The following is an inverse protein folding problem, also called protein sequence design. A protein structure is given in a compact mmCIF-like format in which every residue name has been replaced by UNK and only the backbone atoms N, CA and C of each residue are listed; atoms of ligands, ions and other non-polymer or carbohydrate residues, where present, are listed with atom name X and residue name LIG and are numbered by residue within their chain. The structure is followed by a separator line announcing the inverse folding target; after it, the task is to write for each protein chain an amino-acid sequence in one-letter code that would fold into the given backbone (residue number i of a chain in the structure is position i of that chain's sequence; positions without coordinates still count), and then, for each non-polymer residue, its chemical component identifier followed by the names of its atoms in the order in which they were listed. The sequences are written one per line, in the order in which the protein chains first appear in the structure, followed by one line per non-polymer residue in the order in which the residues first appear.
data_IF_923961165051
#
_entry.id   IF_923961165051
#
_cell.length_a   1.000
_cell.length_b   1.000
_cell.length_c   1.000
_cell.angle_alpha   90.00
_cell.angle_beta   90.00
_cell.angle_gamma   90.00
#
_symmetry.space_group_name_H-M   'P 1'
#
loop_
_entity.id
_entity.type
_entity.pdbx_description
1 polymer ?
#
# COMPACT_ATOMS: atom_id res chain seq x y z
N UNK A 1 4.82 1.09 -4.89
CA UNK A 1 3.57 2.47 -4.50
C UNK A 1 3.49 3.49 -5.87
N UNK A 2 2.58 3.47 -5.77
CA UNK A 2 2.06 4.69 -7.36
C UNK A 2 2.74 5.83 -6.48
N UNK A 3 3.30 7.05 -7.09
CA UNK A 3 3.49 7.90 -6.69
C UNK A 3 2.80 9.49 -6.49
N UNK A 4 2.69 10.16 -5.67
CA UNK A 4 2.36 11.59 -5.37
C UNK A 4 2.92 12.53 -6.46
N UNK A 5 1.87 12.64 -7.21
CA UNK A 5 1.88 14.03 -8.74
C UNK A 5 2.05 15.02 -8.47
N UNK A 6 2.52 16.37 -8.35
CA UNK A 6 2.34 17.65 -8.64
C UNK A 6 0.85 18.16 -9.25
N UNK A 7 0.36 18.73 -8.25
CA UNK A 7 -0.97 19.74 -9.45
C UNK A 7 -0.47 20.30 -10.51
N UNK A 8 -1.12 20.27 -11.60
CA UNK A 8 -1.18 21.16 -12.77
C UNK A 8 -1.18 20.52 -14.02
N UNK A 9 -0.47 19.18 -14.18
CA UNK A 9 -0.24 18.29 -15.25
C UNK A 9 -1.97 17.66 -15.72
N UNK A 10 -1.82 17.15 -16.69
CA UNK A 10 -3.52 16.44 -17.09
C UNK A 10 -3.55 14.79 -16.87
N UNK A 11 -4.29 14.71 -16.22
CA UNK A 11 -4.38 12.99 -15.77
C UNK A 11 -3.82 12.22 -16.55
N UNK A 12 -4.36 12.59 -18.23
CA UNK A 12 -3.46 11.45 -19.17
C UNK A 12 -2.64 11.25 -18.76
N UNK A 13 -1.86 12.74 -18.98
CA UNK A 13 -0.07 12.53 -18.57
C UNK A 13 0.03 12.07 -17.47
N UNK A 14 -0.33 11.90 -16.49
CA UNK A 14 -0.18 10.95 -15.10
C UNK A 14 -0.35 9.28 -15.47
N UNK A 15 -1.44 9.06 -15.75
CA UNK A 15 -1.38 7.85 -16.43
C UNK A 15 -0.47 7.14 -17.59
N UNK A 16 -0.19 8.13 -18.15
CA UNK A 16 0.88 7.18 -19.85
C UNK A 16 2.29 7.05 -18.29
N UNK A 17 2.93 7.96 -17.44
CA UNK A 17 4.36 7.84 -16.93
C UNK A 17 3.91 6.80 -16.00
N UNK A 18 2.03 6.38 -15.29
CA UNK A 18 2.47 5.05 -14.55
C UNK A 18 2.46 4.04 -15.28
N UNK A 19 1.44 4.01 -16.11
CA UNK A 19 1.71 2.87 -17.40
C UNK A 19 2.89 2.10 -17.93
N UNK A 20 3.68 3.70 -17.97
CA UNK A 20 5.57 3.68 -18.22
C UNK A 20 6.38 2.69 -17.31
N UNK A 21 5.99 3.39 -15.77
CA UNK A 21 6.51 2.97 -14.65
C UNK A 21 6.45 1.31 -14.34
N UNK A 22 4.71 1.00 -14.51
CA UNK A 22 4.76 -0.26 -14.77
C UNK A 22 5.48 -1.32 -15.28
N UNK A 23 5.40 -1.06 -16.36
CA UNK A 23 6.18 -1.43 -17.60
C UNK A 23 7.85 -2.06 -17.13
N UNK A 24 8.28 -0.75 -17.04
CA UNK A 24 9.55 -1.13 -16.53
C UNK A 24 9.74 -1.78 -15.14
N UNK A 25 8.77 -1.96 -14.41
CA UNK A 25 8.66 -2.77 -13.12
C UNK A 25 8.58 -4.04 -13.49
N UNK A 26 8.04 -4.34 -14.22
CA UNK A 26 7.73 -5.97 -15.14
C UNK A 26 9.28 -6.15 -15.85
N UNK A 27 9.64 -5.62 -16.45
CA UNK A 27 10.83 -5.74 -17.29
C UNK A 27 12.44 -6.19 -16.27
N UNK A 28 12.12 -4.95 -15.22
CA UNK A 28 12.64 -5.66 -14.18
C UNK A 28 12.76 -6.14 -13.13
N UNK A 29 11.82 -6.72 -13.14
CA UNK A 29 11.40 -8.16 -12.40
C UNK A 29 11.38 -8.07 -10.78
N UNK A 30 10.87 -6.69 -10.48
CA UNK A 30 9.98 -6.37 -9.62
C UNK A 30 8.43 -7.72 -9.36
N UNK A 31 7.89 -7.98 -8.02
CA UNK A 31 7.10 -8.68 -8.00
C UNK A 31 5.87 -7.79 -8.26
N UNK A 32 5.73 -7.16 -6.96
CA UNK A 32 4.32 -6.85 -6.99
C UNK A 32 3.92 -5.26 -7.37
N UNK A 33 3.03 -4.82 -7.75
CA UNK A 33 2.69 -3.30 -7.86
C UNK A 33 1.26 -2.71 -6.98
N UNK A 34 1.62 -2.02 -5.92
CA UNK A 34 0.43 -1.48 -5.10
C UNK A 34 -0.38 0.28 -5.73
N UNK A 35 -1.57 0.25 -6.07
CA UNK A 35 -2.30 1.43 -6.44
C UNK A 35 -3.03 1.78 -5.78
N UNK A 36 -3.30 3.15 -5.20
CA UNK A 36 -4.03 3.90 -3.93
C UNK A 36 -5.41 4.46 -4.58
N UNK A 37 -6.39 4.54 -4.12
CA UNK A 37 -7.62 5.09 -4.14
C UNK A 37 -7.60 6.34 -4.06
N UNK A 38 -7.96 6.82 -4.68
CA UNK A 38 -8.42 8.43 -4.12
C UNK A 38 -9.64 9.19 -5.22
N UNK A 39 -10.44 9.98 -4.62
CA UNK A 39 -11.79 10.54 -6.00
C UNK A 39 -11.46 12.34 -5.20
N UNK A 40 -10.90 12.73 -4.52
CA UNK A 40 -10.50 13.98 -4.55
C UNK A 40 -9.42 14.64 -4.38
N UNK A 41 -8.40 13.38 -4.52
CA UNK A 41 -6.64 14.27 -4.30
C UNK A 41 -6.27 14.76 -5.30
N UNK A 42 -6.10 15.31 -5.88
CA UNK A 42 -5.53 16.11 -7.37
C UNK A 42 -3.76 15.11 -7.56
N UNK A 43 -3.37 15.05 -6.24
CA UNK A 43 -1.99 14.79 -6.28
C UNK A 43 -1.64 13.20 -6.41
N UNK A 44 -3.11 12.23 -6.62
CA UNK A 44 -3.12 10.58 -6.76
C UNK A 44 -4.29 10.60 -7.32
N UNK A 45 -4.36 10.90 -9.01
CA UNK A 45 -5.74 10.81 -9.93
C UNK A 45 -6.40 9.39 -10.10
N UNK A 46 -6.62 8.57 -9.24
CA UNK A 46 -6.72 7.13 -8.97
C UNK A 46 -8.25 7.04 -8.29
N UNK A 47 -9.46 7.60 -9.14
CA UNK A 47 -10.53 6.94 -8.10
C UNK A 47 -11.11 5.52 -8.14
N UNK A 48 -10.29 4.79 -9.25
CA UNK A 48 -10.48 3.36 -9.77
C UNK A 48 -9.10 2.41 -9.74
N UNK A 49 -8.31 2.32 -8.81
CA UNK A 49 -7.32 1.55 -8.67
C UNK A 49 -7.80 0.33 -10.05
N UNK A 50 -8.70 -0.43 -9.47
CA UNK A 50 -8.78 -2.02 -10.55
C UNK A 50 -9.17 -1.77 -11.94
N UNK A 51 -9.38 -0.54 -12.54
CA UNK A 51 -9.79 0.07 -13.73
C UNK A 51 -8.03 0.28 -14.52
N UNK A 52 -7.31 0.45 -13.82
CA UNK A 52 -6.20 1.40 -14.18
C UNK A 52 -5.35 -0.15 -14.36
N UNK A 53 -4.92 -1.61 -13.24
CA UNK A 53 -4.62 -2.15 -13.04
C UNK A 53 -5.04 -3.12 -14.57
N UNK A 54 -6.15 -3.27 -14.50
CA UNK A 54 -6.91 -4.12 -15.33
C UNK A 54 -5.95 -3.62 -17.00
N UNK A 55 -5.74 -2.15 -16.95
CA UNK A 55 -5.37 -1.68 -18.14
C UNK A 55 -4.10 -2.48 -18.73
N UNK A 56 -3.13 -2.64 -17.78
CA UNK A 56 -1.93 -3.15 -17.25
C UNK A 56 -1.55 -4.50 -17.73
N UNK A 57 -2.47 -5.77 -17.58
CA UNK A 57 -2.54 -6.90 -18.02
C UNK A 57 -2.37 -7.53 -18.93
N UNK A 58 -2.72 -6.62 -20.35
CA UNK A 58 -2.46 -7.24 -21.36
C UNK A 58 -0.82 -7.04 -22.00
N UNK A 59 0.06 -6.55 -20.96
CA UNK A 59 1.17 -5.79 -21.02
C UNK A 59 2.11 -5.83 -20.08
N UNK A 60 1.13 -7.00 -19.22
CA UNK A 60 2.46 -7.63 -18.25
C UNK A 60 1.98 -8.91 -17.97
N UNK A 61 2.72 -10.21 -17.55
CA UNK A 61 2.46 -11.66 -17.11
C UNK A 61 3.28 -12.06 -15.88
N UNK A 62 4.19 -11.03 -15.27
CA UNK A 62 4.51 -11.74 -13.76
C UNK A 62 3.58 -10.74 -12.86
N UNK A 63 4.08 -9.52 -12.79
CA UNK A 63 3.83 -8.49 -11.94
C UNK A 63 2.51 -8.25 -11.22
N UNK A 64 2.06 -8.73 -9.70
CA UNK A 64 1.14 -8.99 -9.02
C UNK A 64 0.29 -7.90 -8.91
N UNK A 65 -0.54 -6.88 -9.04
CA UNK A 65 -1.24 -6.35 -8.59
C UNK A 65 -2.22 -6.02 -7.34
N UNK A 66 -1.54 -5.32 -6.35
CA UNK A 66 -2.37 -4.49 -5.02
C UNK A 66 -3.07 -3.13 -5.13
N UNK A 67 -4.35 -3.42 -4.49
CA UNK A 67 -5.09 -1.83 -3.96
C UNK A 67 -4.21 -1.74 -2.85
N UNK A 68 -3.99 -0.37 -2.80
CA UNK A 68 -2.95 0.39 -1.81
C UNK A 68 -3.71 1.65 -1.11
N UNK A 69 -4.84 1.14 -0.92
CA UNK A 69 -5.66 0.81 -0.81
C UNK A 69 -7.03 1.00 -1.89
N UNK A 70 -8.22 0.03 -1.37
CA UNK A 70 -9.55 -0.17 -1.96
C UNK A 70 -10.12 0.62 -0.22
N UNK A 71 -10.97 2.00 -0.66
CA UNK A 71 -11.62 2.79 0.82
C UNK A 71 -12.67 2.20 0.98
N UNK A 72 -12.70 0.97 1.77
CA UNK A 72 -14.06 0.00 2.05
C UNK A 72 -15.64 0.63 2.49
N UNK A 73 -15.12 2.10 3.33
CA UNK A 73 -16.91 2.42 3.89
C UNK A 73 -16.90 3.71 2.82
N UNK A 74 -16.06 3.45 1.40
CA UNK A 74 -16.96 4.46 0.14
C UNK A 74 -17.71 3.79 -0.37
N UNK A 75 -17.69 2.05 -0.51
CA UNK A 75 -18.10 1.28 -1.10
C UNK A 75 -19.13 0.39 0.05
N UNK A 76 -19.97 -0.20 -1.34
CA UNK A 76 -21.11 -1.15 -0.54
C UNK A 76 -20.13 -2.54 -0.66
N UNK A 77 -20.41 -3.59 -0.02
CA UNK A 77 -19.06 -4.42 0.03
C UNK A 77 -19.69 -5.69 -0.80
N UNK A 78 -20.72 -5.79 -1.54
CA UNK A 78 -20.96 -6.51 -2.44
C UNK A 78 -20.62 -5.97 -3.94
N UNK A 79 -20.55 -4.85 -3.83
CA UNK A 79 -19.67 -4.29 -5.54
C UNK A 79 -18.31 -4.64 -5.49
N UNK A 80 -17.77 -4.29 -4.07
CA UNK A 80 -16.06 -4.60 -3.81
C UNK A 80 -15.97 -6.37 -4.14
N UNK A 81 -16.58 -7.42 -3.69
CA UNK A 81 -16.92 -8.60 -3.83
C UNK A 81 -16.54 -8.79 -5.19
N UNK A 82 -17.78 -8.01 -5.76
CA UNK A 82 -17.97 -8.30 -7.44
C UNK A 82 -16.76 -8.10 -8.43
N UNK A 83 -16.44 -6.69 -8.19
CA UNK A 83 -15.44 -6.17 -8.71
C UNK A 83 -13.96 -6.75 -8.59
N UNK A 84 -13.62 -7.59 -7.23
CA UNK A 84 -12.39 -8.03 -6.87
C UNK A 84 -12.10 -9.23 -7.54
N UNK A 85 -13.34 -9.89 -7.54
CA UNK A 85 -13.41 -11.09 -7.90
C UNK A 85 -13.42 -11.66 -9.30
N UNK A 86 -13.85 -10.39 -9.86
CA UNK A 86 -13.68 -10.57 -11.63
C UNK A 86 -12.29 -10.10 -12.34
N UNK A 87 -12.01 -8.78 -11.38
CA UNK A 87 -10.49 -8.43 -11.18
C UNK A 87 -9.03 -9.58 -11.04
N UNK A 88 -9.51 -10.79 -10.20
CA UNK A 88 -8.53 -11.47 -9.69
C UNK A 88 -9.05 -13.02 -11.31
N UNK A 89 -10.15 -13.18 -11.74
CA UNK A 89 -9.99 -13.72 -12.57
C UNK A 89 -9.66 -13.25 -14.30
N UNK A 90 -9.51 -12.01 -14.42
CA UNK A 90 -8.33 -10.97 -15.15
C UNK A 90 -7.37 -11.46 -15.18
N UNK A 91 -6.54 -10.70 -13.96
CA UNK A 91 -5.56 -11.21 -13.54
C UNK A 91 -5.04 -12.75 -13.30
N UNK A 92 -5.86 -13.96 -13.52
CA UNK A 92 -5.24 -15.32 -13.27
C UNK A 92 -4.86 -15.65 -11.84
N UNK A 93 -5.38 -15.05 -10.82
CA UNK A 93 -4.72 -14.95 -9.34
C UNK A 93 -3.56 -13.93 -9.07
N UNK A 94 -3.10 -12.71 -10.21
CA UNK A 94 -1.88 -12.09 -9.92
C UNK A 94 -2.75 -10.83 -9.17
N UNK A 95 -3.33 -11.07 -7.86
CA UNK A 95 -4.01 -10.17 -7.59
C UNK A 95 -4.02 -10.14 -5.84
N UNK A 96 -3.96 -9.05 -4.93
CA UNK A 96 -3.96 -8.93 -3.34
C UNK A 96 -4.58 -7.73 -3.06
N UNK A 97 -5.94 -8.37 -2.72
CA UNK A 97 -7.29 -7.39 -2.11
C UNK A 97 -6.56 -6.40 -1.03
N UNK A 98 -5.68 -5.20 -1.22
CA UNK A 98 -5.91 -4.38 -0.30
C UNK A 98 -7.13 -3.12 0.27
N UNK A 99 -7.32 -3.10 1.48
CA UNK A 99 -8.65 -2.61 1.74
C UNK A 99 -8.41 -1.72 3.40
N UNK A 100 -8.80 -0.60 3.14
CA UNK A 100 -8.41 0.45 4.34
C UNK A 100 -9.83 1.21 4.89
N UNK A 101 -9.71 1.61 5.91
CA UNK A 101 -10.69 2.30 6.31
C UNK A 101 -10.77 3.89 5.60
N UNK A 102 -9.79 4.26 4.61
CA UNK A 102 -9.79 5.82 4.47
C UNK A 102 -9.29 6.81 5.12
N UNK A 103 -8.78 7.52 4.67
CA UNK A 103 -8.15 8.78 5.63
C UNK A 103 -8.08 10.51 4.72
N UNK A 104 -8.74 10.14 3.75
CA UNK A 104 -8.99 11.26 2.63
C UNK A 104 -10.62 11.94 3.29
N UNK A 105 -10.31 13.51 3.56
CA UNK A 105 -11.40 13.95 4.59
C UNK A 105 -12.28 14.51 3.65
N UNK A 106 -11.78 14.64 2.60
CA UNK A 106 -12.73 15.10 1.28
C UNK A 106 -13.45 13.95 0.53
N UNK A 107 -13.16 12.98 0.56
CA UNK A 107 -13.46 11.50 0.34
C UNK A 107 -14.35 10.97 0.72
N UNK A 108 -14.65 11.19 2.44
CA UNK A 108 -14.97 11.19 3.25
C UNK A 108 -16.17 11.80 3.32
N UNK A 109 -16.48 13.03 2.75
CA UNK A 109 -17.39 14.27 3.41
C UNK A 109 -18.27 13.94 1.91
N UNK A 110 -17.91 13.68 0.42
CA UNK A 110 -18.18 13.67 -0.95
C UNK A 110 -19.22 12.19 -0.37
N UNK A 111 -18.60 11.37 0.22
CA UNK A 111 -19.34 9.78 -0.01
C UNK A 111 -20.17 9.83 1.34
N UNK A 112 -20.49 10.90 2.51
CA UNK A 112 -21.28 11.07 3.48
C UNK A 112 -21.13 9.94 4.32
N UNK A 113 -19.46 9.63 4.49
CA UNK A 113 -18.72 8.95 5.42
C UNK A 113 -18.47 9.69 6.75
N UNK A 114 -18.56 8.92 8.42
CA UNK A 114 -18.03 9.26 8.86
C UNK A 114 -16.30 9.91 9.35
N UNK A 115 -16.30 11.12 9.74
CA UNK A 115 -15.36 11.79 9.93
C UNK A 115 -14.01 10.66 11.23
N UNK A 116 -15.00 10.32 12.18
CA UNK A 116 -14.31 9.59 13.15
C UNK A 116 -14.14 8.33 12.31
N UNK A 117 -12.11 8.04 12.29
CA UNK A 117 -11.94 7.19 12.18
C UNK A 117 -12.56 5.62 13.09
N UNK A 118 -12.44 5.68 14.22
CA UNK A 118 -12.92 4.77 15.03
C UNK A 118 -13.98 3.73 14.53
N UNK A 119 -15.30 4.85 13.96
CA UNK A 119 -16.36 4.18 13.03
C UNK A 119 -16.24 4.01 11.86
N UNK A 120 -15.48 4.48 11.00
CA UNK A 120 -14.82 3.46 9.88
C UNK A 120 -14.24 2.48 9.89
N UNK A 121 -13.03 2.38 11.00
CA UNK A 121 -12.77 1.15 11.37
C UNK A 121 -13.59 0.09 11.47
N UNK A 122 -14.72 0.31 12.10
CA UNK A 122 -15.82 -0.86 12.32
C UNK A 122 -16.20 -1.08 11.18
N UNK A 123 -16.81 -0.12 9.95
CA UNK A 123 -16.98 -0.45 8.99
C UNK A 123 -16.52 -1.20 7.75
N UNK A 124 -14.93 -0.89 7.81
CA UNK A 124 -13.97 -1.66 7.30
C UNK A 124 -14.05 -3.69 7.92
N UNK A 125 -14.07 -3.16 9.29
CA UNK A 125 -14.34 -4.95 9.62
C UNK A 125 -15.69 -5.42 9.15
N UNK A 126 -17.02 -4.73 9.55
CA UNK A 126 -17.89 -5.50 8.41
C UNK A 126 -17.75 -5.55 6.95
N UNK A 127 -17.25 -4.73 6.10
CA UNK A 127 -17.16 -4.83 4.91
C UNK A 127 -16.39 -5.85 4.68
N UNK A 128 -14.80 -6.07 5.28
CA UNK A 128 -14.28 -7.39 4.84
C UNK A 128 -14.99 -8.64 5.39
N UNK A 129 -16.06 -8.74 6.49
CA UNK A 129 -16.65 -9.84 7.16
C UNK A 129 -17.78 -10.20 5.71
N UNK A 130 -18.38 -9.37 4.89
CA UNK A 130 -19.22 -9.27 3.98
C UNK A 130 -18.60 -9.81 2.65
N UNK A 131 -17.68 -9.40 2.45
CA UNK A 131 -16.98 -9.54 0.97
C UNK A 131 -16.58 -11.08 1.63
N UNK A 132 -16.14 -11.65 2.33
CA UNK A 132 -15.74 -12.84 2.77
C UNK A 132 -16.57 -14.05 2.63
N UNK A 133 -18.42 -13.39 3.38
CA UNK A 133 -19.61 -14.30 3.21
C UNK A 133 -19.79 -14.63 2.11
N UNK A 134 -19.65 -13.22 1.25
CA UNK A 134 -19.81 -13.64 -0.15
C UNK A 134 -19.34 -14.63 -0.99
N UNK A 135 -18.34 -14.27 -0.55
CA UNK A 135 -17.15 -15.06 -1.30
C UNK A 135 -17.30 -17.27 -0.99
N UNK A 136 -17.73 -17.42 0.28
CA UNK A 136 -17.56 -18.29 0.81
C UNK A 136 -18.86 -18.78 0.53
N UNK A 137 -20.03 -18.76 0.10
CA UNK A 137 -21.65 -18.60 0.13
C UNK A 137 -22.32 -18.44 -1.27
N UNK A 138 -22.91 -19.43 -1.31
CA UNK A 138 -23.86 -19.41 -2.43
C UNK A 138 -25.58 -18.83 -2.24
N UNK A 139 -26.47 -18.19 -3.00
CA UNK A 139 -27.53 -17.73 -2.53
C UNK A 139 -28.20 -18.82 -1.81
N UNK A 140 -29.52 -18.15 -1.26
CA UNK A 140 -29.87 -17.01 -0.41
C UNK A 140 -28.80 -16.18 -0.37
N UNK A 141 -28.73 -14.81 -0.40
CA UNK A 141 -27.60 -14.12 0.64
C UNK A 141 -29.02 -12.96 1.47
N UNK A 142 -28.69 -13.17 2.76
CA UNK A 142 -29.66 -12.44 3.60
C UNK A 142 -28.28 -11.98 4.49
N UNK A 143 -27.45 -11.01 4.52
CA UNK A 143 -26.81 -10.84 5.33
C UNK A 143 -27.16 -8.93 5.83
N UNK A 144 -27.20 -8.98 6.93
CA UNK A 144 -27.45 -7.93 7.78
C UNK A 144 -26.33 -7.09 8.70
N UNK A 145 -25.98 -6.37 8.87
CA UNK A 145 -24.81 -6.16 9.05
C UNK A 145 -25.15 -4.18 10.03
N UNK A 146 -24.43 -3.14 11.11
CA UNK A 146 -25.18 -2.22 11.23
C UNK A 146 -24.82 -1.32 10.36
N UNK A 147 -23.77 -1.41 9.35
CA UNK A 147 -23.82 -0.43 8.47
C UNK A 147 -23.94 -1.04 6.98
N UNK A 148 -24.09 -1.84 6.11
CA UNK A 148 -24.37 -2.54 5.14
C UNK A 148 -25.08 -3.90 5.27
N UNK A 149 -26.20 -3.87 4.30
CA UNK A 149 -26.87 -5.08 3.94
C UNK A 149 -26.94 -5.56 2.02
N UNK A 150 -26.41 -6.52 2.40
CA UNK A 150 -26.70 -7.42 0.70
C UNK A 150 -27.77 -8.58 1.41
N UNK A 151 -28.66 -8.51 0.37
CA UNK A 151 -30.11 -9.15 0.33
C UNK A 151 -30.26 -9.49 -1.29
N UNK A 152 -30.17 -11.10 -1.50
CA UNK A 152 -30.54 -11.67 -2.62
C UNK A 152 -31.51 -13.15 -2.06
N UNK A 153 -33.18 -12.79 -1.71
CA UNK A 153 -33.65 -13.92 -1.54
C UNK A 153 -34.73 -13.79 -2.42
N UNK A 154 -35.37 -13.02 -2.35
CA UNK A 154 -36.81 -13.02 -3.05
C UNK A 154 -36.75 -12.89 -4.31
N UNK A 155 -35.80 -12.62 -5.12
CA UNK A 155 -35.69 -12.29 -6.35
C UNK A 155 -35.14 -13.25 -7.42
N UNK A 156 -34.32 -14.36 -6.41
CA UNK A 156 -33.11 -15.55 -7.13
C UNK A 156 -34.71 -16.50 -8.18
N UNK A 157 -33.95 -16.03 -9.70
CA UNK A 157 -34.37 -17.12 -10.46
C UNK A 157 -33.92 -17.74 -11.18
N UNK A 158 -33.31 -19.15 -10.69
CA UNK A 158 -32.58 -20.18 -11.27
C UNK A 158 -32.40 -20.64 -12.50
N UNK A 159 -33.72 -19.93 -13.34
CA UNK A 159 -34.29 -20.12 -14.80
C UNK A 159 -33.52 -19.72 -15.67
N UNK A 160 -33.21 -18.12 -15.33
CA UNK A 160 -32.62 -17.24 -15.76
C UNK A 160 -30.74 -17.25 -15.58
N UNK A 161 -30.73 -17.87 -14.26
CA UNK A 161 -29.24 -18.53 -13.59
C UNK A 161 -28.96 -16.16 -12.38
N UNK A 162 -29.88 -15.90 -12.20
CA UNK A 162 -30.07 -14.56 -11.52
C UNK A 162 -30.02 -14.48 -10.17
N UNK A 163 -28.75 -14.38 -9.37
CA UNK A 163 -29.05 -14.23 -7.99
C UNK A 163 -27.53 -14.32 -7.66
N UNK A 164 -26.54 -14.70 -8.56
CA UNK A 164 -25.38 -15.28 -7.94
C UNK A 164 -24.19 -14.14 -8.38
N UNK A 165 -23.62 -13.90 -7.07
CA UNK A 165 -22.38 -12.99 -6.93
C UNK A 165 -21.27 -14.21 -7.20
N UNK A 166 -20.42 -13.25 -8.39
CA UNK A 166 -18.99 -13.79 -8.97
C UNK A 166 -18.08 -14.45 -7.43
N UNK A 167 -17.61 -15.48 -7.54
CA UNK A 167 -16.58 -15.74 -6.97
C UNK A 167 -14.80 -15.77 -7.42
N UNK A 168 -13.49 -15.23 -6.47
CA UNK A 168 -12.78 -15.57 -7.02
C UNK A 168 -12.04 -16.61 -7.22
N UNK A 169 -11.25 -15.79 -8.47
CA UNK A 169 -10.26 -17.13 -8.75
C UNK A 169 -9.48 -18.06 -7.72
N UNK A 170 -9.17 -17.40 -7.10
CA UNK A 170 -7.94 -17.80 -5.95
C UNK A 170 -8.79 -18.54 -4.82
N UNK A 171 -8.34 -19.52 -4.18
CA UNK A 171 -9.23 -20.25 -3.28
C UNK A 171 -8.35 -20.08 -1.88
N UNK A 172 -8.79 -19.79 -0.82
CA UNK A 172 -10.72 -19.49 -0.53
C UNK A 172 -10.38 -18.08 -1.27
N UNK A 173 -9.91 -17.21 -1.35
CA UNK A 173 -9.89 -15.67 -1.94
C UNK A 173 -8.24 -14.84 -2.16
N UNK A 174 -8.38 -14.13 -2.35
CA UNK A 174 -7.67 -13.26 -3.09
C UNK A 174 -6.86 -13.18 -1.52
N UNK A 175 -5.50 -13.15 -1.58
CA UNK A 175 -4.68 -12.28 -0.13
C UNK A 175 -5.24 -11.38 -0.17
N UNK A 176 -5.84 -10.75 1.22
CA UNK A 176 -6.23 -9.64 2.10
C UNK A 176 -5.34 -8.81 2.58
N UNK A 177 -4.78 -7.28 2.16
CA UNK A 177 -4.00 -7.08 3.17
C UNK A 177 -4.46 -5.92 3.59
N UNK A 178 -3.79 -4.70 4.94
CA UNK A 178 -4.29 -4.02 5.60
C UNK A 178 -3.67 -2.97 5.42
N UNK A 179 -3.45 -1.52 5.22
CA UNK A 179 -2.68 -0.41 5.39
C UNK A 179 -2.41 -0.16 7.20
N UNK A 180 -1.40 0.15 7.77
CA UNK A 180 -1.27 0.14 9.18
C UNK A 180 -0.16 1.40 9.08
N UNK A 181 -0.75 2.85 9.35
CA UNK A 181 0.13 4.26 9.35
C UNK A 181 0.30 4.56 10.90
N UNK A 182 -0.69 3.59 12.01
CA UNK A 182 -0.08 5.05 13.02
C UNK A 182 0.90 3.60 13.85
N UNK A 183 1.95 4.31 14.76
CA UNK A 183 2.64 3.24 15.13
C UNK A 183 1.94 2.07 16.49
N UNK A 184 1.31 2.24 16.71
CA UNK A 184 0.28 1.18 17.99
C UNK A 184 -1.12 0.76 16.96
N UNK A 185 -0.78 0.52 16.06
CA UNK A 185 -2.37 -0.13 15.24
C UNK A 185 -2.78 -1.24 15.37
N UNK A 186 -3.78 -1.77 16.04
CA UNK A 186 -4.63 -2.58 16.85
C UNK A 186 -5.25 -3.09 15.37
N UNK A 187 -5.20 -3.08 14.38
CA UNK A 187 -5.26 -3.44 13.42
C UNK A 187 -4.37 -4.25 12.42
N UNK A 188 -2.79 -4.50 13.02
CA UNK A 188 -1.63 -4.83 13.09
C UNK A 188 -1.83 -6.89 14.01
N UNK A 189 -2.50 -6.23 14.76
CA UNK A 189 -2.68 -7.75 15.68
C UNK A 189 -4.11 -8.57 15.38
N UNK A 190 -4.94 -7.64 14.47
CA UNK A 190 -5.96 -8.18 14.11
C UNK A 190 -5.44 -9.01 12.29
N UNK A 191 -4.69 -8.27 12.02
CA UNK A 191 -4.14 -9.22 10.75
C UNK A 191 -3.28 -10.31 10.94
N UNK A 192 -2.76 -10.47 12.32
CA UNK A 192 -2.06 -11.93 12.69
C UNK A 192 -3.21 -12.75 12.65
N UNK A 193 -3.97 -12.27 13.92
CA UNK A 193 -5.44 -13.32 14.01
C UNK A 193 -5.57 -13.92 13.02
N UNK A 194 -6.50 -13.08 12.17
CA UNK A 194 -6.61 -13.48 10.63
C UNK A 194 -5.90 -13.94 9.69
N UNK A 195 -4.66 -13.76 9.53
CA UNK A 195 -4.04 -14.12 8.57
C UNK A 195 -3.90 -13.55 7.31
N UNK A 196 -4.03 -11.67 7.46
CA UNK A 196 -4.27 -10.98 6.42
C UNK A 196 -2.72 -10.49 6.23
N UNK A 197 -2.21 -9.74 5.33
CA UNK A 197 -0.81 -9.35 5.28
C UNK A 197 -1.25 -7.62 5.66
N UNK A 198 -0.23 -7.51 6.27
CA UNK A 198 -0.13 -5.93 6.47
C UNK A 198 0.97 -4.80 5.66
N UNK A 199 0.75 -3.63 5.71
CA UNK A 199 1.19 -2.77 4.54
C UNK A 199 1.48 -1.76 5.64
N UNK A 200 2.71 -1.62 6.56
CA UNK A 200 3.16 -0.61 7.00
C UNK A 200 3.51 0.89 6.33
N UNK A 201 3.44 1.40 6.09
CA UNK A 201 3.72 2.99 5.63
C UNK A 201 5.27 3.24 5.78
N UNK A 202 5.74 3.98 4.77
CA UNK A 202 6.73 4.72 4.69
C UNK A 202 6.67 5.67 5.63
N UNK A 203 6.33 6.07 6.64
CA UNK A 203 6.15 7.61 7.30
C UNK A 203 6.57 7.02 8.74
N UNK A 204 6.59 5.36 9.08
CA UNK A 204 6.74 5.04 10.26
C UNK A 204 8.51 4.98 10.25
N UNK A 205 8.93 5.02 11.78
CA UNK A 205 10.52 4.86 12.36
C UNK A 205 10.39 3.44 11.90
N UNK A 206 11.91 2.98 12.21
CA UNK A 206 12.42 1.10 12.38
C UNK A 206 11.47 0.62 13.90
N UNK A 207 11.57 1.84 14.82
CA UNK A 207 11.43 1.33 15.98
C UNK A 207 9.60 1.26 15.92
N UNK A 208 8.54 1.65 15.06
CA UNK A 208 7.41 1.54 15.12
C UNK A 208 7.24 -0.16 14.64
N UNK A 209 8.00 0.29 13.39
CA UNK A 209 7.95 -1.66 12.35
C UNK A 209 8.41 -2.62 13.62
N UNK A 210 9.10 -2.66 14.27
CA UNK A 210 9.39 -3.52 15.23
C UNK A 210 8.34 -3.81 16.10
N UNK A 211 7.40 -2.40 16.51
CA UNK A 211 6.44 -2.91 17.37
C UNK A 211 5.44 -3.47 16.32
N UNK A 212 4.87 -3.16 15.02
CA UNK A 212 4.00 -3.50 14.16
C UNK A 212 4.61 -5.44 14.21
N UNK A 213 5.81 -5.26 13.98
CA UNK A 213 6.25 -6.90 14.29
C UNK A 213 5.36 -7.56 15.75
N UNK A 214 6.02 -7.13 16.44
CA UNK A 214 5.71 -7.71 17.86
C UNK A 214 4.13 -7.84 17.79
N UNK A 215 3.42 -6.93 17.53
CA UNK A 215 1.77 -6.94 17.61
C UNK A 215 1.13 -8.22 16.47
N UNK A 216 1.85 -8.08 15.09
CA UNK A 216 1.55 -9.23 14.14
C UNK A 216 1.86 -10.42 14.86
N UNK A 217 2.52 -10.60 15.71
CA UNK A 217 3.03 -11.80 16.26
C UNK A 217 2.31 -12.16 17.54
N UNK A 218 1.75 -11.74 18.18
CA UNK A 218 1.02 -11.57 18.92
C UNK A 218 -0.29 -12.03 18.79
N UNK A 219 -0.92 -11.40 17.71
CA UNK A 219 -2.26 -11.68 16.63
C UNK A 219 -1.85 -13.07 16.29
N UNK A 220 -0.98 -13.33 15.80
CA UNK A 220 -0.83 -14.60 15.26
C UNK A 220 -0.78 -16.27 16.48
N UNK A 221 -0.30 -15.58 17.80
CA UNK A 221 -0.32 -16.52 18.88
C UNK A 221 -1.09 -16.86 19.44
N UNK A 222 -2.65 -15.59 19.38
CA UNK A 222 -3.74 -15.44 19.63
C UNK A 222 -4.55 -16.61 19.36
N UNK A 223 -4.13 -17.29 17.79
CA UNK A 223 -5.20 -17.79 16.71
C UNK A 223 -4.01 -18.98 16.38
N UNK A 224 -3.13 -19.16 17.18
CA UNK A 224 -2.37 -20.69 16.68
C UNK A 224 -1.69 -20.19 15.68
N UNK A 225 -1.44 -19.69 14.71
CA UNK A 225 -0.64 -19.63 13.20
C UNK A 225 0.77 -19.25 14.09
N UNK A 226 1.70 -19.65 12.81
CA UNK A 226 2.88 -19.46 12.52
C UNK A 226 3.04 -17.74 12.49
N UNK A 227 4.41 -17.39 12.56
CA UNK A 227 4.55 -15.64 12.31
C UNK A 227 5.96 -15.62 11.89
N UNK A 228 5.93 -16.23 10.21
CA UNK A 228 7.55 -15.95 9.83
C UNK A 228 7.38 -14.57 8.80
N UNK A 229 6.62 -13.77 9.16
CA UNK A 229 6.64 -12.09 8.12
C UNK A 229 6.58 -11.93 6.63
N UNK A 230 6.37 -13.29 6.09
CA UNK A 230 6.24 -13.12 4.87
C UNK A 230 5.08 -12.69 3.77
N UNK A 231 4.09 -12.46 5.47
CA UNK A 231 3.00 -11.88 4.40
C UNK A 231 3.00 -10.40 5.21
N UNK A 232 3.68 -9.81 5.70
CA UNK A 232 4.25 -8.40 6.07
C UNK A 232 4.75 -7.93 5.12
N UNK A 233 4.12 -6.83 4.54
CA UNK A 233 4.87 -5.50 3.85
C UNK A 233 5.49 -4.49 4.44
N UNK A 234 6.64 -4.14 3.85
CA UNK A 234 7.27 -2.29 4.50
C UNK A 234 7.39 -1.70 3.68
N UNK A 235 6.72 -0.65 3.63
CA UNK A 235 6.89 0.49 2.18
C UNK A 235 8.19 1.60 2.96
N UNK A 236 9.18 1.64 2.22
CA UNK A 236 10.11 2.52 2.40
C UNK A 236 10.61 3.22 0.76
N UNK A 237 11.02 4.79 1.06
CA UNK A 237 11.24 5.51 0.15
C UNK A 237 12.74 5.32 -0.23
N UNK A 238 13.28 4.54 -1.20
CA UNK A 238 14.74 4.74 -1.52
C UNK A 238 15.28 4.97 -2.90
N UNK A 239 16.44 6.01 -2.95
CA UNK A 239 16.93 6.21 -4.32
C UNK A 239 18.48 5.25 -4.16
N UNK A 240 18.81 4.61 -4.93
CA UNK A 240 20.02 4.12 -5.45
C UNK A 240 20.69 4.93 -6.43
N UNK A 241 22.22 5.50 -6.17
CA UNK A 241 22.69 6.06 -7.42
C UNK A 241 23.85 5.60 -7.49
N UNK A 242 25.25 5.95 -8.12
CA UNK A 242 26.33 5.64 -8.27
C UNK A 242 27.77 5.58 -6.88
N UNK A 243 26.88 6.82 -6.67
CA UNK A 243 28.00 7.59 -5.20
C UNK A 243 27.05 7.68 -4.27
N UNK A 244 27.45 7.65 -3.25
CA UNK A 244 26.54 8.59 -1.76
C UNK A 244 26.01 9.80 -1.92
N UNK A 245 27.22 10.69 -2.63
CA UNK A 245 27.29 12.37 -2.81
C UNK A 245 26.24 12.33 -3.71
N UNK A 246 26.19 11.37 -4.71
CA UNK A 246 25.31 11.30 -6.21
C UNK A 246 23.82 11.23 -5.44
N UNK A 247 23.58 10.58 -4.56
CA UNK A 247 22.60 9.98 -4.52
C UNK A 247 21.80 11.23 -2.93
N UNK A 248 22.45 11.88 -2.54
CA UNK A 248 22.25 12.95 -1.53
C UNK A 248 21.97 14.17 -2.17
N UNK A 249 22.78 14.65 -3.35
CA UNK A 249 22.71 15.61 -4.36
C UNK A 249 20.95 15.35 -4.88
N UNK A 250 21.14 14.27 -5.44
CA UNK A 250 19.47 14.08 -5.95
C UNK A 250 18.52 14.35 -5.17
N UNK A 251 18.71 13.46 -4.07
CA UNK A 251 17.28 13.46 -2.95
C UNK A 251 16.98 15.26 -2.52
N UNK A 252 18.09 15.50 -2.36
CA UNK A 252 18.11 17.02 -1.66
C UNK A 252 17.64 18.44 -2.70
N UNK A 253 17.90 17.92 -3.98
CA UNK A 253 17.45 18.74 -4.95
C UNK A 253 16.42 19.50 -5.11
N UNK A 254 16.44 20.84 -5.54
CA UNK A 254 14.96 21.05 -5.45
C UNK A 254 13.83 20.77 -6.45
N UNK A 255 14.65 20.28 -7.76
CA UNK A 255 13.84 19.54 -8.30
C UNK A 255 13.03 17.95 -8.25
N UNK A 256 13.96 17.56 -7.12
CA UNK A 256 13.89 16.13 -6.49
C UNK A 256 12.16 15.45 -6.12
N UNK A 257 11.88 14.91 -7.09
CA UNK A 257 10.62 14.13 -6.12
C UNK A 257 10.13 13.68 -4.97
N UNK A 258 11.40 13.32 -4.47
CA UNK A 258 11.47 12.93 -3.00
C UNK A 258 11.20 14.47 -2.24
N UNK A 259 11.58 15.56 -2.65
CA UNK A 259 11.44 16.45 -1.65
C UNK A 259 10.11 17.38 -2.03
N UNK A 260 9.54 17.23 -3.31
CA UNK A 260 8.02 17.45 -2.98
C UNK A 260 7.02 16.13 -2.68
N UNK A 261 7.46 14.84 -2.20
CA UNK A 261 6.46 14.33 -1.79
C UNK A 261 6.53 14.61 -0.18
N UNK A 262 7.85 14.77 0.14
CA UNK A 262 7.75 15.05 1.62
C UNK A 262 7.49 16.56 2.21
N UNK A 263 7.61 17.23 1.55
CA UNK A 263 6.88 18.28 1.30
C UNK A 263 5.64 18.77 1.43
N UNK A 264 4.40 17.90 0.41
CA UNK A 264 3.40 17.78 0.56
C UNK A 264 3.09 16.62 2.12
N UNK A 265 3.85 15.93 2.65
CA UNK A 265 3.27 15.40 3.29
C UNK A 265 3.44 15.80 5.03
N UNK A 266 4.44 16.78 4.79
CA UNK A 266 4.52 17.83 5.85
C UNK A 266 3.76 18.70 6.33
N UNK A 267 3.18 19.38 5.30
CA UNK A 267 1.85 20.26 4.94
C UNK A 267 0.75 19.39 5.36
N UNK A 268 0.21 18.39 5.02
CA UNK A 268 -0.22 17.59 5.09
C UNK A 268 -0.62 17.31 7.08
N UNK A 269 0.66 16.80 7.62
CA UNK A 269 0.71 16.58 8.81
C UNK A 269 0.96 17.41 9.69
N UNK A 270 1.48 19.12 9.47
CA UNK A 270 1.09 19.89 9.68
C UNK A 270 -0.09 20.52 10.02
N UNK A 271 -1.23 20.60 9.14
CA UNK A 271 -2.52 20.80 9.14
C UNK A 271 -3.58 19.96 9.83
N UNK A 272 -3.21 18.78 9.68
CA UNK A 272 -3.67 17.89 11.06
C UNK A 272 -3.41 17.66 12.31
N UNK A 273 -2.46 18.73 12.53
CA UNK A 273 -2.07 18.19 13.82
C UNK A 273 -1.41 17.00 14.35
N UNK A 274 -0.46 16.64 13.15
CA UNK A 274 0.28 15.14 13.77
C UNK A 274 1.53 15.20 13.61
N UNK A 275 2.49 16.68 13.26
CA UNK A 275 3.78 16.29 13.80
C UNK A 275 4.65 15.37 14.25
N UNK A 276 3.62 15.30 15.49
CA UNK A 276 4.68 14.15 16.29
C UNK A 276 4.73 12.80 15.88
N UNK A 277 4.00 12.52 14.70
CA UNK A 277 4.62 10.79 14.12
C UNK A 277 5.53 10.68 13.32
N UNK A 278 6.17 12.19 12.87
CA UNK A 278 7.65 12.81 12.07
C UNK A 278 8.37 13.01 12.95
N UNK A 279 8.56 12.72 14.34
CA UNK A 279 9.61 13.35 15.37
C UNK A 279 10.40 12.42 15.79
N UNK A 280 11.60 12.41 15.83
CA UNK A 280 12.46 11.10 15.24
C UNK A 280 12.89 11.32 16.99
N UNK A 281 12.61 11.78 18.08
CA UNK A 281 12.46 11.95 19.34
C UNK A 281 11.53 12.94 20.49
N UNK A 282 11.03 12.23 21.34
CA UNK A 282 9.62 12.44 22.24
C UNK A 282 9.97 14.47 22.08
N UNK A 283 11.09 14.56 22.60
CA UNK A 283 11.40 16.18 23.06
C UNK A 283 11.62 17.16 21.77
N UNK A 284 11.68 16.53 20.44
CA UNK A 284 11.80 17.67 19.30
C UNK A 284 10.78 18.81 19.58
N UNK A 285 10.88 19.93 19.27
CA UNK A 285 10.00 21.19 18.62
C UNK A 285 9.70 20.78 17.66
N UNK A 286 8.34 20.87 17.24
CA UNK A 286 7.54 21.40 15.50
C UNK A 286 8.21 21.91 14.95
N UNK A 287 8.99 23.33 14.91
CA UNK A 287 10.00 23.56 13.86
C UNK A 287 11.15 23.09 13.44
N UNK A 288 11.82 22.07 14.56
CA UNK A 288 12.08 21.12 14.11
C UNK A 288 12.32 20.03 13.15
N UNK A 289 11.10 19.90 12.44
CA UNK A 289 10.30 19.16 12.24
C UNK A 289 10.37 19.49 10.84
N UNK A 290 11.24 19.76 9.75
CA UNK A 290 11.68 19.85 8.57
C UNK A 290 11.39 19.42 7.83
N UNK A 291 11.26 19.59 6.28
CA UNK A 291 11.24 18.61 5.10
C UNK A 291 12.69 18.03 4.98
N UNK A 292 13.67 18.60 5.33
CA UNK A 292 15.05 17.74 5.06
C UNK A 292 15.44 17.03 5.90
N UNK A 293 15.12 17.41 7.65
CA UNK A 293 14.97 16.32 9.00
C UNK A 293 13.87 15.20 8.24
N UNK A 294 12.52 15.32 7.72
CA UNK A 294 11.78 13.70 7.10
C UNK A 294 12.73 13.19 6.13
N UNK A 295 13.00 13.65 5.29
CA UNK A 295 14.13 13.44 4.28
C UNK A 295 15.25 12.16 4.76
N UNK A 296 15.91 12.86 5.82
CA UNK A 296 17.13 12.03 6.25
C UNK A 296 16.54 10.71 6.88
N UNK A 297 14.92 11.25 7.93
CA UNK A 297 15.03 10.12 8.78
C UNK A 297 13.93 8.88 8.17
N UNK A 298 13.18 8.93 6.66
CA UNK A 298 12.58 8.28 6.35
C UNK A 298 13.34 7.81 4.91
N UNK A 299 14.17 8.24 4.14
CA UNK A 299 14.94 8.05 2.92
C UNK A 299 15.68 7.45 3.22
N UNK A 300 15.81 5.90 2.33
CA UNK A 300 17.36 5.32 2.42
C UNK A 300 17.62 5.56 1.36
N UNK A 301 18.62 6.26 1.42
CA UNK A 301 19.56 6.55 0.05
C UNK A 301 21.24 6.69 -0.12
N UNK A 302 21.90 6.49 -0.99
CA UNK A 302 23.18 5.85 -1.18
C UNK A 302 23.10 5.18 -2.51
N UNK A 303 24.53 4.72 -2.32
CA UNK A 303 25.67 4.17 -3.29
C UNK A 303 24.77 2.57 -3.09
N UNK A 304 25.06 1.85 -4.19
CA UNK A 304 24.61 0.19 -3.92
C UNK A 304 25.10 -0.95 -2.32
N UNK A 305 25.88 -0.05 -1.95
CA UNK A 305 26.87 -0.68 -0.72
C UNK A 305 26.15 0.21 0.85
N UNK A 306 25.93 1.27 0.41
CA UNK A 306 25.31 1.77 1.21
C UNK A 306 23.57 1.52 1.75
N UNK A 307 23.02 1.58 0.57
CA UNK A 307 21.81 1.12 0.87
C UNK A 307 21.41 -0.47 1.33
N UNK A 308 22.37 -1.20 0.91
CA UNK A 308 22.14 -2.82 1.06
C UNK A 308 22.80 -2.74 2.90
N UNK A 309 23.81 -2.03 3.33
CA UNK A 309 23.61 -1.86 4.77
C UNK A 309 22.90 -1.60 5.39
N UNK A 310 22.08 -0.64 5.27
CA UNK A 310 21.47 0.33 5.73
C UNK A 310 19.76 -0.93 5.65
N UNK A 311 19.78 -1.48 4.83
CA UNK A 311 18.25 -2.40 4.48
C UNK A 311 18.80 -3.89 5.50
N UNK A 312 19.71 -4.11 5.54
CA UNK A 312 20.31 -5.20 6.65
C UNK A 312 19.96 -4.84 7.83
N UNK A 313 20.23 -3.60 8.44
CA UNK A 313 20.27 -3.09 9.47
C UNK A 313 19.08 -2.62 9.67
N UNK A 314 17.85 -2.48 8.92
CA UNK A 314 16.55 -2.67 9.25
C UNK A 314 15.87 -3.65 9.43
N UNK A 315 16.24 -5.12 8.76
CA UNK A 315 15.46 -6.11 8.40
C UNK A 315 16.03 -6.67 9.99
N UNK A 316 17.41 -6.74 10.74
CA UNK A 316 17.85 -6.82 12.26
C UNK A 316 16.63 -6.14 13.11
N UNK A 317 16.63 -4.59 12.91
CA UNK A 317 15.92 -4.09 13.75
C UNK A 317 14.26 -4.04 14.04
N UNK A 318 13.79 -4.22 12.47
CA UNK A 318 12.27 -4.31 12.35
C UNK A 318 11.49 -5.77 12.80
N UNK A 319 12.30 -6.28 12.27
CA UNK A 319 11.54 -8.28 12.05
C UNK A 319 11.71 -8.24 10.16
N UNK A 320 11.54 -9.54 10.63
CA UNK A 320 11.82 -10.93 9.35
C UNK A 320 10.49 -10.24 8.19
N UNK A 321 10.32 -9.03 7.88
CA UNK A 321 9.41 -8.58 6.20
C UNK A 321 9.75 -9.67 5.58
N UNK A 322 8.54 -9.81 4.75
CA UNK A 322 8.57 -10.77 3.31
C UNK A 322 8.68 -9.87 2.44
N UNK A 323 8.15 -8.71 1.86
CA UNK A 323 7.88 -7.53 0.84
C UNK A 323 8.86 -6.23 1.34
N UNK A 324 9.61 -5.54 0.97
CA UNK A 324 9.82 -4.11 0.32
C UNK A 324 9.20 -3.46 -0.60
N UNK A 325 8.26 -2.58 -0.09
CA UNK A 325 7.70 -2.03 -1.22
C UNK A 325 8.08 -0.56 -1.48
N UNK A 326 8.70 -0.06 -2.40
CA UNK A 326 9.23 1.01 -2.85
C UNK A 326 8.34 1.90 -3.37
N UNK A 327 7.99 3.17 -2.61
CA UNK A 327 7.02 4.69 -3.33
C UNK A 327 8.26 4.72 -3.89
N UNK A 328 7.06 5.31 -4.97
CA UNK A 328 7.85 5.68 -6.74
C UNK A 328 7.01 7.40 -6.25
N UNK A 329 8.46 8.43 -6.83
CA UNK A 329 7.92 9.70 -6.99
C UNK A 329 7.61 10.03 -8.26
N UNK A 330 6.90 11.33 -8.52
CA UNK A 330 6.65 11.86 -10.08
C UNK A 330 7.74 11.99 -10.87
N UNK A 331 8.06 11.48 -12.35
CA UNK A 331 8.75 11.61 -13.24
C UNK A 331 8.73 12.66 -14.07
N UNK A 332 8.84 13.91 -13.31
CA UNK A 332 8.42 15.54 -14.05
C UNK A 332 10.38 15.64 -13.36
N UNK A 333 10.83 16.77 -14.98
CA UNK A 333 11.97 17.19 -14.57
C UNK A 333 12.98 15.61 -14.68
N UNK A 334 14.16 15.57 -13.92
CA UNK A 334 15.40 14.94 -13.97
C UNK A 334 15.16 13.53 -12.82
N UNK A 335 14.01 13.28 -12.47
CA UNK A 335 13.30 12.13 -11.59
C UNK A 335 13.00 11.07 -12.54
N UNK A 336 12.61 11.20 -13.50
CA UNK A 336 12.25 9.69 -14.74
C UNK A 336 13.86 8.70 -14.97
N UNK A 337 14.93 9.79 -14.86
CA UNK A 337 16.11 9.12 -15.01
C UNK A 337 16.76 8.68 -14.01
N UNK A 338 16.64 9.45 -12.59
CA UNK A 338 17.26 9.26 -11.72
C UNK A 338 16.25 7.71 -11.45
N UNK A 339 15.18 7.56 -10.93
CA UNK A 339 14.12 6.60 -10.44
C UNK A 339 14.82 5.13 -11.05
N UNK A 340 14.53 5.70 -12.64
CA UNK A 340 15.02 4.23 -13.85
C UNK A 340 16.32 3.98 -13.13
N UNK A 341 17.25 4.63 -13.01
CA UNK A 341 18.76 4.04 -12.91
C UNK A 341 18.58 3.68 -10.78
N UNK A 342 17.79 4.21 -10.41
CA UNK A 342 17.71 4.04 -9.19
C UNK A 342 17.06 2.38 -8.88
N UNK A 343 16.04 2.27 -9.26
CA UNK A 343 15.49 0.72 -9.44
C UNK A 343 15.89 -0.25 -10.39
N UNK A 344 16.69 0.16 -11.22
CA UNK A 344 17.78 -0.71 -12.19
C UNK A 344 18.77 -1.39 -10.98
N UNK A 345 19.65 -0.44 -10.61
CA UNK A 345 20.72 -0.87 -9.55
C UNK A 345 19.72 -1.39 -7.90
N UNK A 346 19.00 -1.47 -7.96
CA UNK A 346 18.41 -1.66 -6.87
C UNK A 346 18.33 -3.10 -7.28
N UNK A 347 17.88 -3.46 -8.26
CA UNK A 347 17.37 -5.06 -8.45
C UNK A 347 18.58 -6.01 -8.74
N UNK A 348 19.87 -4.85 -9.49
CA UNK A 348 20.90 -5.55 -10.34
C UNK A 348 22.08 -5.86 -8.93
N UNK A 349 22.08 -5.02 -7.91
CA UNK A 349 23.17 -4.76 -7.28
C UNK A 349 22.43 -4.79 -5.70
N UNK A 350 21.43 -4.21 -5.05
CA UNK A 350 21.18 -4.67 -4.19
C UNK A 350 20.42 -5.70 -3.21
N UNK A 351 19.53 -6.02 -4.36
CA UNK A 351 18.45 -7.08 -4.08
C UNK A 351 19.33 -8.61 -3.92
N UNK A 352 20.38 -8.99 -5.02
CA UNK A 352 21.16 -9.74 -4.55
C UNK A 352 22.16 -9.90 -3.36
N UNK A 353 22.88 -8.76 -2.80
CA UNK A 353 23.60 -8.79 -1.66
C UNK A 353 22.58 -8.88 -0.60
N UNK A 354 21.54 -8.39 -0.76
CA UNK A 354 20.91 -8.73 0.79
C UNK A 354 20.10 -9.90 0.64
N UNK A 355 20.20 -10.70 -0.48
CA UNK A 355 19.60 -12.23 -0.14
C UNK A 355 20.92 -12.81 -0.19
N UNK A 356 21.95 -12.71 -0.40
CA UNK A 356 23.28 -13.78 -0.27
C UNK A 356 23.49 -13.72 1.65
N UNK A 357 23.51 -13.01 2.12
CA UNK A 357 23.43 -13.08 4.14
C UNK A 357 21.98 -13.68 4.60
N UNK A 358 21.07 -13.94 3.98
CA UNK A 358 19.93 -14.48 4.73
C UNK A 358 19.82 -15.71 4.07
N UNK A 359 21.11 -16.42 3.49
CA UNK A 359 20.98 -17.80 2.98
C UNK A 359 22.15 -18.63 3.97
N UNK A 360 23.04 -17.61 4.31
CA UNK A 360 23.93 -17.89 5.05
C UNK A 360 23.83 -17.92 6.82
N UNK A 361 22.70 -17.43 7.61
CA UNK A 361 21.98 -16.93 8.56
C UNK A 361 21.02 -18.01 9.21
#
# INVERSE_FOLDING_TARGET
MMPLHPVGRPMHAYLAEDTEKALLLEKLGYDELFIGEHYSAATEPYPAPLMFAASLLPRTERLIFGTGVINAPLHHPAMVAAEAAQFDHLSKGRFILGIGSGSTPTDNEMMNVSPDARERGKMLAESIEMIQRIWASDPPYDFVGKYWTTRIKDTINPGLNFGWLPKPYQKPHPPIAIPCSSPDSASVKVAGRKGWSVISSPLLSTKDLANHWALYREGCQEAGRPADGKDWRICRTILVAATDEEARNRVYSAESGYRHFFGHMHKVYTQLGRLGVLKSRPDMRDDEVTVDTFIEQRTIFGSPKTVTAELRALRREAGPFGTLLLSSVDWAGPNAAWERESWTRFIQEVVPAVREETVAA
#
